data_IF_391939455912
#
_entry.id   IF_391939455912
#
_cell.length_a   1.000
_cell.length_b   1.000
_cell.length_c   1.000
_cell.angle_alpha   90.00
_cell.angle_beta   90.00
_cell.angle_gamma   90.00
#
_symmetry.space_group_name_H-M   'P 1'
#
loop_
_entity.id
_entity.type
_entity.pdbx_description
1 polymer ?
#
# COMPACT_ATOMS: atom_id res chain seq x y z
N UNK A 1 -5.20 13.86 -8.54
CA UNK A 1 -6.06 13.46 -7.72
C UNK A 1 -6.35 14.48 -7.43
N UNK A 2 -6.74 15.35 -6.55
CA UNK A 2 -8.02 16.60 -6.37
C UNK A 2 -9.28 16.63 -7.22
N UNK A 3 -8.71 17.09 -8.46
CA UNK A 3 -9.80 16.64 -9.52
C UNK A 3 -10.41 15.75 -9.55
N UNK A 4 -9.75 14.38 -9.64
CA UNK A 4 -10.34 13.22 -9.93
C UNK A 4 -11.58 12.92 -8.73
N UNK A 5 -10.49 13.02 -7.10
CA UNK A 5 -11.60 12.78 -5.80
C UNK A 5 -12.98 13.91 -6.29
N UNK A 6 -13.17 14.74 -6.65
CA UNK A 6 -14.11 15.97 -7.19
C UNK A 6 -15.10 15.25 -7.82
N UNK A 7 -14.38 14.83 -8.99
CA UNK A 7 -15.59 13.99 -10.32
C UNK A 7 -15.68 12.72 -10.19
N UNK A 8 -15.23 12.22 -9.07
CA UNK A 8 -15.92 10.44 -8.86
C UNK A 8 -17.69 10.96 -8.40
N UNK A 9 -18.21 10.59 -9.19
CA UNK A 9 -19.76 10.47 -9.19
C UNK A 9 -19.71 8.98 -7.92
N UNK A 10 -20.48 8.80 -6.90
CA UNK A 10 -20.75 7.43 -6.14
C UNK A 10 -20.08 7.84 -4.97
N UNK A 11 -20.25 6.56 -3.94
CA UNK A 11 -19.80 6.45 -2.73
C UNK A 11 -18.64 5.81 -2.63
N UNK A 12 -17.11 6.97 -2.72
CA UNK A 12 -15.60 5.89 -2.63
C UNK A 12 -15.13 6.76 -1.33
N UNK A 13 -14.62 5.80 -1.38
CA UNK A 13 -13.39 6.56 -0.10
C UNK A 13 -11.98 5.79 -0.65
N UNK A 14 -11.01 7.30 -0.31
CA UNK A 14 -10.03 6.80 -1.10
C UNK A 14 -8.64 6.61 0.54
N UNK A 15 -8.17 5.36 0.90
CA UNK A 15 -7.35 5.03 1.44
C UNK A 15 -6.28 4.67 1.04
N UNK A 16 -5.22 5.26 1.71
CA UNK A 16 -3.26 4.75 1.37
C UNK A 16 -2.93 3.92 2.33
N UNK A 17 -1.87 3.36 1.73
CA UNK A 17 -1.26 2.23 2.02
C UNK A 17 0.89 2.53 1.72
N UNK A 18 1.47 2.78 3.43
CA UNK A 18 2.82 2.38 2.17
C UNK A 18 3.56 1.19 3.92
N UNK A 19 4.45 1.15 3.53
CA UNK A 19 5.55 0.09 4.23
C UNK A 19 6.82 0.45 4.45
N UNK A 20 7.58 0.23 5.37
CA UNK A 20 8.94 0.02 5.66
C UNK A 20 9.88 -1.29 5.34
N UNK A 21 10.52 -1.73 4.47
CA UNK A 21 10.94 -2.71 4.99
C UNK A 21 12.56 -3.00 5.78
N UNK A 22 12.40 -4.07 6.53
CA UNK A 22 13.82 -4.31 7.50
C UNK A 22 14.76 -4.11 7.15
N UNK A 23 15.35 -3.40 7.44
CA UNK A 23 16.82 -2.59 7.29
C UNK A 23 17.63 -2.31 8.42
N UNK A 24 18.91 -1.93 8.66
CA UNK A 24 19.68 -1.42 8.89
C UNK A 24 19.81 0.26 9.63
N UNK A 25 18.37 0.38 9.92
CA UNK A 25 18.22 1.75 10.20
C UNK A 25 17.67 1.60 11.50
N UNK A 26 17.83 2.90 12.72
CA UNK A 26 17.31 3.52 13.85
C UNK A 26 15.74 3.21 14.07
N UNK A 27 15.61 3.00 15.11
CA UNK A 27 13.56 3.43 15.26
C UNK A 27 13.36 4.09 14.99
N UNK A 28 13.94 5.41 15.17
CA UNK A 28 13.62 6.92 15.19
C UNK A 28 13.94 7.49 13.59
N UNK A 29 14.74 7.14 13.17
CA UNK A 29 14.81 7.17 11.28
C UNK A 29 13.73 5.81 10.19
N UNK A 30 13.42 5.17 11.35
CA UNK A 30 12.06 4.32 11.03
C UNK A 30 11.01 5.27 10.89
N UNK A 31 10.92 5.87 11.82
CA UNK A 31 9.57 6.93 12.28
C UNK A 31 9.33 8.08 11.62
N UNK A 32 10.76 8.76 11.41
CA UNK A 32 10.63 9.55 10.16
C UNK A 32 10.22 9.31 8.74
N UNK A 33 11.22 8.46 8.44
CA UNK A 33 10.89 7.90 6.63
C UNK A 33 9.51 7.78 6.74
N UNK A 34 8.45 6.61 7.52
CA UNK A 34 7.29 6.58 7.60
C UNK A 34 6.48 7.81 8.08
N UNK A 35 6.61 8.53 8.47
CA UNK A 35 6.04 10.09 8.89
C UNK A 35 6.20 10.96 7.52
N UNK A 36 7.15 10.85 6.62
CA UNK A 36 6.99 11.96 5.23
C UNK A 36 6.30 10.78 4.51
N UNK A 37 6.45 9.42 4.75
CA UNK A 37 5.62 8.57 3.59
C UNK A 37 3.70 9.24 3.82
N UNK A 38 3.26 9.37 4.74
CA UNK A 38 2.30 9.60 5.78
C UNK A 38 1.86 10.51 5.54
N UNK A 39 2.29 11.72 5.71
CA UNK A 39 2.38 13.15 5.27
C UNK A 39 1.94 13.21 3.51
N UNK A 40 2.94 12.94 3.00
CA UNK A 40 2.68 13.08 1.43
C UNK A 40 1.14 12.31 1.37
N UNK A 41 0.73 10.96 1.31
CA UNK A 41 -0.05 10.42 1.32
C UNK A 41 -1.19 10.72 1.45
N UNK A 42 -1.65 11.48 2.75
CA UNK A 42 -2.26 11.84 3.67
C UNK A 42 -2.87 13.57 2.95
N UNK A 43 -1.97 14.20 2.94
CA UNK A 43 -1.50 15.95 2.72
C UNK A 43 -1.78 16.11 1.04
N UNK A 44 -0.50 15.41 0.42
CA UNK A 44 -0.48 15.40 -0.84
C UNK A 44 -1.53 14.54 -1.69
N UNK A 45 -1.42 13.58 -1.61
CA UNK A 45 -2.77 12.27 -2.13
C UNK A 45 -4.72 12.48 -1.69
N UNK A 46 -4.47 13.24 -0.76
CA UNK A 46 -6.08 13.89 0.15
C UNK A 46 -6.58 12.33 0.56
N UNK A 47 -5.40 11.71 1.00
CA UNK A 47 -6.10 10.25 1.32
C UNK A 47 -7.00 10.41 2.30
N UNK A 48 -8.41 9.91 2.82
CA UNK A 48 -9.14 10.05 4.23
C UNK A 48 -8.77 9.14 5.18
N UNK A 49 -8.24 7.79 4.75
CA UNK A 49 -7.26 6.41 5.68
C UNK A 49 -6.08 6.36 5.06
N UNK A 50 -5.02 6.44 6.25
CA UNK A 50 -3.86 5.78 6.11
C UNK A 50 -3.34 4.96 6.70
N UNK A 51 -3.22 3.82 5.90
CA UNK A 51 -2.36 2.58 7.05
C UNK A 51 -1.41 1.95 6.20
N UNK A 52 -0.35 1.58 7.25
CA UNK A 52 1.27 1.67 7.53
C UNK A 52 1.87 0.23 7.72
N UNK A 53 2.89 -0.37 7.35
CA UNK A 53 3.43 -1.82 7.81
C UNK A 53 4.65 -1.36 7.99
N UNK A 54 5.14 -0.82 9.23
CA UNK A 54 6.31 -0.16 9.49
C UNK A 54 7.77 -0.87 9.27
N UNK A 55 7.27 -2.32 9.24
CA UNK A 55 8.40 -3.42 9.26
C UNK A 55 8.14 -4.84 8.70
N UNK A 56 8.25 -4.53 7.25
CA UNK A 56 7.56 -5.74 6.23
C UNK A 56 7.99 -5.71 5.03
N UNK A 57 8.51 -6.98 4.98
CA UNK A 57 9.20 -7.04 3.12
C UNK A 57 8.33 -6.71 2.10
N UNK A 58 8.48 -6.91 0.96
CA UNK A 58 7.67 -6.27 -0.42
C UNK A 58 7.50 -7.51 -0.90
N UNK A 59 7.79 -8.47 -0.55
CA UNK A 59 7.66 -10.00 -0.68
C UNK A 59 6.87 -10.63 0.54
N UNK A 60 6.34 -9.99 1.16
CA UNK A 60 5.44 -10.82 2.73
C UNK A 60 4.24 -10.50 2.00
N UNK A 61 3.20 -11.96 2.27
CA UNK A 61 1.60 -12.25 2.04
C UNK A 61 1.04 -10.52 2.55
N UNK A 62 0.12 -9.96 1.69
CA UNK A 62 -0.75 -9.15 2.01
C UNK A 62 -1.68 -9.71 3.15
N UNK A 63 -1.87 -10.81 2.62
CA UNK A 63 -3.32 -10.89 3.54
C UNK A 63 -2.91 -11.10 5.12
N UNK A 64 -1.58 -11.91 5.23
CA UNK A 64 -0.97 -11.99 6.43
C UNK A 64 0.09 -10.83 6.96
N UNK A 65 0.17 -9.75 6.30
CA UNK A 65 1.23 -8.03 7.14
C UNK A 65 0.52 -8.33 8.14
N UNK A 66 1.35 -7.77 9.26
CA UNK A 66 0.97 -7.15 10.73
C UNK A 66 -0.02 -8.54 11.16
N UNK A 67 -0.37 -9.66 11.35
CA UNK A 67 -0.82 -10.56 12.16
C UNK A 67 -0.18 -10.48 13.77
N UNK A 68 1.35 -10.32 13.93
CA UNK A 68 2.08 -10.05 15.02
C UNK A 68 1.98 -8.76 15.25
N UNK A 69 1.89 -8.65 16.28
CA UNK A 69 1.55 -6.82 17.13
C UNK A 69 3.24 -6.00 17.52
N UNK A 70 4.24 -6.82 16.64
CA UNK A 70 5.79 -6.64 17.10
C UNK A 70 6.26 -5.22 16.00
N UNK A 71 4.79 -4.25 16.13
CA UNK A 71 5.41 -3.11 15.08
C UNK A 71 4.54 -1.70 15.99
N UNK A 72 4.13 -2.35 17.23
CA UNK A 72 2.90 -0.84 17.58
C UNK A 72 3.92 0.28 17.92
N UNK A 73 5.33 0.21 19.18
CA UNK A 73 6.20 0.96 19.32
C UNK A 73 6.42 2.03 18.14
N UNK A 74 6.83 1.87 16.87
CA UNK A 74 7.03 2.43 16.29
C UNK A 74 5.67 3.46 15.42
N UNK A 75 4.58 2.63 15.23
CA UNK A 75 3.86 3.01 14.66
C UNK A 75 3.06 4.31 15.27
N UNK A 76 2.91 4.03 16.74
CA UNK A 76 2.48 5.02 18.01
C UNK A 76 3.01 6.56 18.20
N UNK A 77 4.06 6.40 17.41
CA UNK A 77 5.15 7.73 16.98
C UNK A 77 4.44 8.09 16.06
N UNK A 78 4.04 7.86 14.88
CA UNK A 78 3.84 8.22 13.56
C UNK A 78 2.44 9.78 13.58
N UNK A 79 2.00 10.18 13.17
CA UNK A 79 1.11 11.22 13.04
C UNK A 79 0.22 11.04 11.92
N UNK A 80 -1.24 10.80 11.88
CA UNK A 80 -2.10 10.53 10.55
C UNK A 80 -2.29 9.02 10.32
N UNK A 81 -1.84 8.43 10.65
CA UNK A 81 -1.84 7.00 10.55
C UNK A 81 -3.88 6.04 10.91
N UNK A 82 -3.90 5.43 10.22
CA UNK A 82 -5.33 4.82 11.17
C UNK A 82 -5.34 3.47 11.33
N UNK A 83 -4.00 2.84 11.46
CA UNK A 83 -3.80 1.79 11.66
C UNK A 83 -3.04 0.45 11.09
N UNK A 84 -2.44 -0.31 10.82
CA UNK A 84 -1.90 -1.13 10.04
C UNK A 84 -2.69 -2.28 8.76
N UNK A 85 -1.77 -2.96 8.53
CA UNK A 85 -2.54 -3.89 7.03
C UNK A 85 -3.33 -4.34 7.50
N UNK A 86 -3.49 -5.34 8.28
CA UNK A 86 -4.56 -5.79 8.91
C UNK A 86 -6.35 -4.80 9.15
N UNK A 87 -6.13 -3.49 9.40
CA UNK A 87 -7.03 -2.83 10.06
C UNK A 87 -7.47 -2.06 8.49
N UNK A 88 -6.60 -2.23 7.43
CA UNK A 88 -7.28 -2.02 6.12
C UNK A 88 -8.22 -2.85 5.43
N UNK A 89 -7.11 -4.55 5.75
CA UNK A 89 -8.04 -5.24 5.28
C UNK A 89 -9.57 -5.54 5.41
N UNK A 90 -9.59 -5.19 6.82
CA UNK A 90 -10.80 -5.23 7.86
C UNK A 90 -11.74 -4.20 7.20
N UNK A 91 -11.53 -2.84 7.16
CA UNK A 91 -12.16 -1.67 6.20
C UNK A 91 -12.44 -2.41 4.97
N UNK A 92 -11.37 -2.96 4.37
CA UNK A 92 -12.04 -2.96 3.05
C UNK A 92 -13.23 -4.38 2.32
N UNK A 93 -13.32 -5.13 3.73
CA UNK A 93 -14.02 -6.39 3.86
C UNK A 93 -15.36 -5.98 3.81
N UNK A 94 -15.86 -5.35 4.69
CA UNK A 94 -16.93 -4.61 5.36
C UNK A 94 -17.26 -3.22 5.04
N UNK A 95 -16.48 -2.66 3.83
CA UNK A 95 -17.17 -1.20 3.33
C UNK A 95 -17.99 -1.81 2.39
N UNK A 96 -18.76 -0.72 1.71
CA UNK A 96 -19.57 -0.51 0.34
C UNK A 96 -19.09 0.33 -0.48
N UNK A 97 -18.07 0.95 0.23
CA UNK A 97 -17.84 1.88 -0.37
C UNK A 97 -17.01 1.39 -1.11
N UNK A 98 -16.65 1.93 -2.60
CA UNK A 98 -15.35 1.83 -3.62
C UNK A 98 -14.46 2.70 -3.24
N UNK A 99 -13.55 1.64 -2.72
CA UNK A 99 -11.79 1.74 -2.64
C UNK A 99 -11.25 2.23 -3.65
N UNK A 100 -10.47 3.50 -3.42
CA UNK A 100 -9.32 3.58 -3.88
C UNK A 100 -8.05 3.65 -3.33
N UNK A 101 -7.20 2.35 -3.41
CA UNK A 101 -5.69 2.13 -3.12
C UNK A 101 -4.41 3.29 -3.29
N UNK A 102 -4.26 3.91 -2.82
CA UNK A 102 -2.96 4.84 -3.46
C UNK A 102 -1.76 4.17 -2.50
N UNK A 103 -0.83 4.60 -3.38
CA UNK A 103 0.26 3.81 -2.89
C UNK A 103 1.66 4.87 -3.51
N UNK A 104 2.88 4.91 -3.07
CA UNK A 104 4.02 5.35 -3.50
C UNK A 104 4.79 5.00 -4.44
N UNK A 105 4.86 3.91 -4.55
CA UNK A 105 5.57 2.94 -5.34
C UNK A 105 5.03 1.66 -5.41
N UNK A 106 4.96 0.31 -6.51
CA UNK A 106 4.79 -1.05 -6.64
C UNK A 106 5.26 -1.99 -5.62
N UNK A 107 6.11 -1.51 -5.42
CA UNK A 107 7.10 -1.74 -4.26
C UNK A 107 6.63 -1.75 -2.55
N UNK A 108 6.10 -0.41 -3.04
CA UNK A 108 5.39 -0.29 -1.16
C UNK A 108 4.14 -1.18 -1.29
N UNK A 109 3.70 -1.27 -2.30
CA UNK A 109 2.63 -2.71 -1.89
C UNK A 109 2.95 -3.60 -1.97
N UNK A 110 3.59 -4.46 -2.77
CA UNK A 110 4.06 -5.68 -3.04
C UNK A 110 4.84 -6.02 -4.14
N UNK A 111 5.93 -6.92 -4.07
CA UNK A 111 6.49 -7.58 -4.71
C UNK A 111 6.21 -8.72 -5.57
N UNK A 112 5.22 -9.44 -5.20
CA UNK A 112 4.42 -10.48 -5.59
C UNK A 112 3.06 -10.38 -6.68
N UNK A 113 3.17 -10.12 -7.67
CA UNK A 113 1.71 -9.96 -8.54
C UNK A 113 0.66 -10.96 -8.20
N UNK A 114 1.38 -12.55 -7.90
CA UNK A 114 -0.10 -13.60 -7.61
C UNK A 114 -0.60 -13.33 -6.44
N UNK A 115 0.22 -12.77 -5.47
CA UNK A 115 -0.83 -12.53 -4.08
C UNK A 115 -1.51 -11.34 -4.23
N UNK A 116 -0.84 -10.11 -5.29
CA UNK A 116 -2.09 -9.06 -5.50
C UNK A 116 -3.04 -9.57 -6.02
N UNK A 117 -3.08 -10.33 -6.74
CA UNK A 117 -4.45 -10.84 -7.48
C UNK A 117 -5.00 -11.63 -6.95
N UNK A 118 -4.59 -12.46 -5.36
CA UNK A 118 -5.57 -13.04 -4.21
C UNK A 118 -6.23 -11.94 -3.29
N UNK A 119 -5.47 -10.69 -2.91
CA UNK A 119 -6.03 -9.90 -2.48
C UNK A 119 -7.21 -8.92 -3.44
N UNK A 120 -6.33 -8.67 -4.41
CA UNK A 120 -8.15 -7.75 -5.09
C UNK A 120 -9.28 -9.10 -5.69
N UNK A 121 -8.99 -10.13 -5.59
CA UNK A 121 -10.02 -11.38 -5.74
C UNK A 121 -10.51 -11.04 -4.28
N UNK A 122 -10.19 -10.61 -3.35
CA UNK A 122 -11.00 -11.36 -1.79
C UNK A 122 -11.61 -10.11 -1.58
N UNK A 123 -10.53 -8.31 -1.77
CA UNK A 123 -11.40 -7.30 -1.90
C UNK A 123 -12.13 -6.83 -2.56
N UNK A 124 -13.38 -7.14 -2.93
CA UNK A 124 -14.41 -6.60 -3.97
C UNK A 124 -14.41 -5.32 -3.99
N UNK A 125 -14.06 -4.54 -2.50
CA UNK A 125 -14.60 -2.80 -2.41
C UNK A 125 -13.53 -2.37 -2.91
N UNK A 126 -12.00 -3.17 -3.43
CA UNK A 126 -11.09 -2.22 -3.93
C UNK A 126 -11.37 -2.17 -5.67
N UNK A 127 -11.43 -0.85 -5.96
CA UNK A 127 -11.53 -0.70 -7.30
C UNK A 127 -10.46 -0.11 -8.58
N UNK A 128 -9.55 0.40 -7.91
CA UNK A 128 -8.29 0.85 -8.46
C UNK A 128 -7.46 0.97 -7.39
N UNK A 129 -6.17 0.75 -8.12
CA UNK A 129 -4.76 1.27 -7.24
C UNK A 129 -3.93 2.11 -7.96
N UNK A 130 -3.83 3.35 -7.19
CA UNK A 130 -3.34 4.69 -7.86
C UNK A 130 -1.86 4.52 -7.01
N UNK A 131 -0.82 4.71 -8.26
CA UNK A 131 0.37 4.87 -7.82
C UNK A 131 0.83 6.05 -7.93
N UNK A 132 1.11 6.86 -7.45
CA UNK A 132 1.87 8.36 -7.08
C UNK A 132 3.09 8.43 -7.15
N UNK A 133 3.49 8.75 -8.32
CA UNK A 133 5.04 8.78 -8.38
C UNK A 133 5.40 10.42 -8.45
N UNK A 134 5.39 10.85 -7.40
CA UNK A 134 6.02 12.21 -7.33
C UNK A 134 5.19 13.58 -7.71
N UNK A 135 4.83 13.44 -9.34
CA UNK A 135 4.08 14.68 -9.87
C UNK A 135 2.94 13.94 -11.11
N UNK A 136 3.10 12.56 -10.71
CA UNK A 136 1.66 11.69 -12.19
C UNK A 136 1.06 10.89 -10.90
N UNK A 137 0.43 10.36 -11.36
CA UNK A 137 -0.47 9.42 -10.78
C UNK A 137 -0.78 8.91 -11.89
N UNK A 138 -0.23 6.73 -11.81
CA UNK A 138 -1.07 5.81 -12.56
C UNK A 138 -2.07 5.20 -12.26
N UNK A 139 -2.97 4.78 -12.43
CA UNK A 139 -3.86 4.33 -12.08
C UNK A 139 -4.87 3.29 -12.76
N UNK A 140 -4.42 1.90 -11.91
CA UNK A 140 -4.66 0.52 -12.61
C UNK A 140 -6.44 0.20 -12.12
N UNK A 141 -7.16 -0.07 -12.93
CA UNK A 141 -8.77 -0.47 -12.58
C UNK A 141 -8.47 -1.86 -11.95
N UNK A 142 -9.40 -2.16 -11.41
CA UNK A 142 -9.46 -3.73 -10.64
C UNK A 142 -9.78 -4.95 -11.95
N UNK A 143 -10.53 -3.96 -12.63
CA UNK A 143 -10.52 -5.29 -14.29
C UNK A 143 -9.33 -5.57 -15.01
N UNK A 144 -8.14 -4.11 -14.99
CA UNK A 144 -7.09 -4.37 -15.68
C UNK A 144 -5.97 -5.41 -14.98
N UNK A 145 -6.30 -5.20 -13.64
CA UNK A 145 -5.56 -6.07 -12.42
C UNK A 145 -6.08 -7.29 -12.79
N UNK A 146 -7.39 -7.59 -12.41
CA UNK A 146 -7.52 -9.20 -12.93
C UNK A 146 -7.57 -9.83 -13.86
N UNK A 147 -6.76 -8.97 -15.79
CA UNK A 147 -6.59 -9.52 -16.59
C UNK A 147 -5.06 -10.19 -16.35
N UNK A 148 -4.31 -9.84 -15.31
CA UNK A 148 -3.15 -9.95 -15.16
C UNK A 148 -1.63 -9.13 -15.22
N UNK A 149 -1.82 -8.79 -17.06
CA UNK A 149 -0.45 -8.26 -17.55
C UNK A 149 -0.31 -7.23 -16.66
N UNK A 150 -1.11 -6.32 -16.09
CA UNK A 150 -0.98 -4.98 -15.39
C UNK A 150 -0.39 -5.80 -14.11
N UNK A 151 -0.45 -6.64 -13.39
CA UNK A 151 0.30 -7.21 -12.35
C UNK A 151 1.60 -7.54 -12.09
N UNK A 152 1.60 -7.97 -13.61
CA UNK A 152 3.37 -8.17 -13.56
C UNK A 152 4.05 -6.72 -13.28
N UNK A 153 3.97 -5.89 -13.56
CA UNK A 153 4.58 -4.42 -13.08
C UNK A 153 4.60 -4.30 -11.31
N UNK A 154 4.05 -5.15 -10.74
CA UNK A 154 4.52 -5.04 -9.42
C UNK A 154 5.92 -6.41 -8.93
N UNK A 155 5.79 -7.09 -9.84
CA UNK A 155 7.37 -7.26 -9.92
C UNK A 155 8.80 -7.04 -10.58
N UNK A 156 8.84 -5.98 -9.63
CA UNK A 156 9.64 -4.84 -10.20
C UNK A 156 10.98 -5.09 -9.48
N UNK A 157 11.46 -5.96 -8.31
CA UNK A 157 12.84 -6.25 -7.55
C UNK A 157 12.99 -7.62 -8.18
N UNK A 158 14.17 -7.43 -9.69
CA UNK A 158 14.72 -8.99 -9.69
C UNK A 158 15.21 -9.83 -8.76
N UNK A 159 15.70 -10.64 -8.14
CA UNK A 159 16.75 -11.51 -7.34
C UNK A 159 17.67 -11.17 -7.63
N UNK A 160 18.53 -11.10 -6.29
CA UNK A 160 19.81 -10.59 -6.02
C UNK A 160 20.59 -11.97 -7.14
N UNK A 161 21.20 -10.94 -8.13
CA UNK A 161 22.43 -12.22 -8.87
C UNK A 161 23.21 -13.17 -8.33
N UNK A 162 22.64 -14.23 -8.62
CA UNK A 162 23.71 -15.26 -7.51
C UNK A 162 25.21 -14.59 -7.90
N UNK A 163 25.84 -14.17 -7.48
CA UNK A 163 27.04 -13.39 -7.45
C UNK A 163 28.45 -14.35 -6.93
N UNK A 164 28.12 -16.02 -6.48
CA UNK A 164 28.91 -17.08 -6.13
C UNK A 164 27.55 -18.08 -6.45
N UNK A 165 28.30 -19.07 -7.30
CA UNK A 165 28.15 -20.88 -6.67
C UNK A 165 29.70 -21.00 -5.81
N UNK A 166 28.95 -21.13 -4.90
CA UNK A 166 30.00 -22.18 -3.61
C UNK A 166 29.41 -23.74 -4.01
#
# INVERSE_FOLDING_TARGET
MRKKVRETSGNWLTVAYCRKSKCNVSQEQRVKLIQRMVEILKVKCLCEKVYVSPVCFASSLLLERDFSNNTATVMDKNKYKDGHFQGFVMLAKSSSANIRLVILDYAGLTTNPEDLLKLIRKLKSVKEIVIYKGYTYEILSRQHLLQGEVAKKFDCRPSPVKRSTL
#
